data_IF_287829105038
#
_entry.id   IF_287829105038
#
_cell.length_a   1.000
_cell.length_b   1.000
_cell.length_c   1.000
_cell.angle_alpha   90.00
_cell.angle_beta   90.00
_cell.angle_gamma   90.00
#
_symmetry.space_group_name_H-M   'P 1'
#
loop_
_entity.id
_entity.type
_entity.pdbx_description
1 polymer ?
#
# COMPACT_ATOMS: atom_id res chain seq x y z
N UNK A 1 16.26 14.56 -16.72
CA UNK A 1 16.50 14.20 -15.79
C UNK A 1 18.36 14.59 -15.02
N UNK A 2 17.83 15.85 -13.82
CA UNK A 2 18.81 16.69 -13.67
C UNK A 2 19.55 15.85 -12.67
N UNK A 3 20.94 16.20 -12.17
CA UNK A 3 21.92 15.72 -11.34
C UNK A 3 21.71 16.43 -10.22
N UNK A 4 21.59 15.89 -9.00
CA UNK A 4 21.50 16.37 -7.74
C UNK A 4 22.28 15.84 -6.73
N UNK A 5 23.03 16.19 -6.19
CA UNK A 5 23.86 15.78 -4.90
C UNK A 5 23.06 15.18 -3.74
N UNK A 6 22.88 14.19 -3.44
CA UNK A 6 22.17 14.41 -1.78
C UNK A 6 23.06 13.54 -1.10
N UNK A 7 22.59 13.95 0.12
CA UNK A 7 23.34 12.99 1.93
C UNK A 7 21.93 12.00 1.69
N UNK A 8 22.99 11.39 2.77
CA UNK A 8 22.85 9.83 2.65
C UNK A 8 22.05 9.62 3.91
N UNK A 9 21.20 10.38 4.53
CA UNK A 9 20.31 10.67 5.17
C UNK A 9 18.53 10.88 4.82
N UNK A 10 17.56 10.13 5.36
CA UNK A 10 16.61 10.47 4.90
C UNK A 10 16.34 11.39 5.63
N UNK A 11 14.99 12.01 5.15
CA UNK A 11 14.17 13.15 6.19
C UNK A 11 13.39 12.88 7.21
N UNK A 12 13.35 13.59 7.87
CA UNK A 12 13.01 13.18 9.06
C UNK A 12 11.13 13.10 8.86
N UNK A 13 10.69 12.31 10.16
CA UNK A 13 9.19 11.99 9.87
C UNK A 13 8.17 13.07 9.71
N UNK A 14 8.33 14.56 10.22
CA UNK A 14 7.82 15.48 9.97
C UNK A 14 8.07 16.01 8.61
N UNK A 15 9.27 16.34 7.83
CA UNK A 15 9.31 16.66 6.80
C UNK A 15 8.64 15.38 5.29
N UNK A 16 9.43 14.60 5.36
CA UNK A 16 8.55 13.35 4.90
C UNK A 16 7.00 13.02 4.62
N UNK A 17 6.36 13.57 6.09
CA UNK A 17 5.03 13.77 6.10
C UNK A 17 4.18 14.89 6.05
N UNK A 18 4.67 15.82 6.02
CA UNK A 18 4.35 17.19 5.19
C UNK A 18 4.56 17.34 3.70
N UNK A 19 5.27 17.08 3.15
CA UNK A 19 5.82 17.20 1.58
C UNK A 19 5.00 15.91 1.04
N UNK A 20 4.43 14.91 2.57
CA UNK A 20 3.25 14.03 0.91
C UNK A 20 2.18 14.59 1.29
N UNK A 21 1.50 14.57 2.59
CA UNK A 21 0.22 15.07 2.69
C UNK A 21 0.14 16.58 1.65
N UNK A 22 1.16 17.56 1.45
CA UNK A 22 1.05 18.65 0.46
C UNK A 22 0.91 18.48 -0.78
N UNK A 23 1.35 16.98 -1.45
CA UNK A 23 1.38 16.35 -2.69
C UNK A 23 -0.18 15.90 -2.56
N UNK A 24 -0.43 15.06 -2.23
CA UNK A 24 -1.89 14.61 -1.84
C UNK A 24 -3.02 15.47 -1.89
N UNK A 25 -2.77 16.56 -1.08
CA UNK A 25 -3.61 17.77 -1.02
C UNK A 25 -4.25 18.69 -2.26
N UNK A 26 -2.59 19.01 -2.75
CA UNK A 26 -2.83 19.53 -4.05
C UNK A 26 -3.06 18.79 -5.49
N UNK A 27 -2.95 18.06 -5.21
CA UNK A 27 -3.37 16.61 -6.36
C UNK A 27 -4.86 16.10 -6.02
N UNK A 28 -5.28 16.43 -5.00
CA UNK A 28 -6.87 15.89 -4.87
C UNK A 28 -7.75 16.47 -5.97
N UNK A 29 -8.48 15.85 -6.39
CA UNK A 29 -9.63 16.29 -7.15
C UNK A 29 -9.03 16.58 -8.92
N UNK A 30 -7.82 16.57 -8.85
CA UNK A 30 -7.58 16.57 -10.46
C UNK A 30 -8.03 16.06 -11.73
N UNK A 31 -8.41 14.56 -10.87
CA UNK A 31 -9.33 13.85 -11.70
C UNK A 31 -9.92 13.07 -11.24
N UNK A 32 -11.11 12.62 -11.58
CA UNK A 32 -12.56 11.27 -10.60
C UNK A 32 -12.27 10.52 -10.69
N UNK A 33 -11.27 9.53 -11.26
CA UNK A 33 -11.28 8.33 -11.46
C UNK A 33 -9.67 8.35 -10.78
N UNK A 34 -9.49 6.88 -10.05
CA UNK A 34 -8.55 6.13 -9.85
C UNK A 34 -7.87 5.69 -11.19
N UNK A 35 -6.22 5.69 -11.12
CA UNK A 35 -5.48 5.32 -12.55
C UNK A 35 -4.36 6.25 -12.62
N UNK A 36 -3.93 5.82 -13.95
CA UNK A 36 -3.10 6.80 -14.48
C UNK A 36 -2.76 7.12 -16.06
N UNK A 37 -2.49 8.36 -16.63
CA UNK A 37 -2.80 8.26 -18.09
C UNK A 37 -1.70 6.96 -18.79
N UNK A 38 -0.66 6.65 -17.94
CA UNK A 38 0.33 6.06 -18.82
C UNK A 38 0.63 4.37 -17.51
N UNK A 39 0.62 2.82 -18.55
CA UNK A 39 1.12 2.18 -17.79
C UNK A 39 2.72 2.63 -17.52
N UNK A 40 3.39 1.98 -15.62
CA UNK A 40 4.03 2.39 -15.74
C UNK A 40 4.95 1.04 -14.85
N UNK A 41 5.88 1.01 -13.87
CA UNK A 41 6.13 0.15 -13.30
C UNK A 41 6.43 0.49 -12.00
N UNK A 42 5.82 -0.89 -11.04
CA UNK A 42 7.00 -0.57 -9.51
C UNK A 42 7.82 -1.75 -9.95
N UNK A 43 9.19 -1.19 -9.20
CA UNK A 43 10.22 -2.15 -9.43
C UNK A 43 10.22 -2.18 -10.94
N UNK A 44 10.07 -4.18 -11.23
CA UNK A 44 10.10 -4.27 -12.52
C UNK A 44 8.61 -5.16 -12.91
N UNK A 45 7.54 -4.99 -11.97
CA UNK A 45 6.21 -5.08 -12.29
C UNK A 45 5.85 -3.83 -12.94
N UNK A 46 4.78 -4.10 -14.20
CA UNK A 46 4.39 -3.48 -14.78
C UNK A 46 2.59 -3.05 -14.29
N UNK A 47 2.78 -2.07 -13.43
CA UNK A 47 1.29 -1.12 -13.50
C UNK A 47 0.49 -0.65 -14.87
N UNK A 48 -0.53 -1.63 -15.27
CA UNK A 48 -1.44 -1.33 -16.20
C UNK A 48 -1.99 0.08 -16.11
N UNK A 49 -2.35 0.75 -15.02
CA UNK A 49 -3.12 2.08 -14.33
C UNK A 49 -3.92 2.03 -15.06
N UNK A 50 -4.96 1.41 -15.42
CA UNK A 50 -6.38 1.61 -16.61
C UNK A 50 -7.48 2.86 -15.79
N UNK A 51 -7.97 3.61 -15.89
CA UNK A 51 -8.52 4.83 -15.68
C UNK A 51 -10.09 3.10 -14.55
N UNK A 52 -10.61 3.85 -13.10
CA UNK A 52 -11.75 3.66 -12.90
C UNK A 52 -12.32 4.30 -11.14
N UNK A 53 -13.04 4.50 -11.36
CA UNK A 53 -14.24 5.51 -10.65
C UNK A 53 -14.56 4.55 -9.05
N UNK A 54 -14.00 3.48 -9.23
CA UNK A 54 -14.35 1.85 -7.91
C UNK A 54 -12.90 2.26 -7.61
N UNK A 55 -12.62 2.65 -6.45
CA UNK A 55 -11.10 2.46 -5.21
C UNK A 55 -11.27 1.04 -5.26
N UNK A 56 -12.16 0.57 -4.57
CA UNK A 56 -12.16 -1.00 -4.37
C UNK A 56 -12.08 -2.24 -5.30
N UNK A 57 -12.38 -1.62 -6.63
CA UNK A 57 -11.82 -2.09 -7.50
C UNK A 57 -11.00 -2.62 -7.82
N UNK A 58 -10.45 -1.23 -8.49
CA UNK A 58 -9.10 -0.61 -9.03
C UNK A 58 -7.93 -0.83 -7.92
N UNK A 59 -8.33 -1.02 -6.56
CA UNK A 59 -7.09 -1.76 -6.18
C UNK A 59 -6.93 -3.02 -6.14
N UNK A 60 -8.10 -4.18 -6.08
CA UNK A 60 -8.40 -5.09 -6.21
C UNK A 60 -7.64 -5.43 -7.06
N UNK A 61 -7.81 -5.07 -8.30
CA UNK A 61 -7.19 -5.35 -9.99
C UNK A 61 -5.65 -4.67 -9.87
N UNK A 62 -5.58 -4.14 -8.82
CA UNK A 62 -3.97 -3.73 -8.67
C UNK A 62 -3.19 -4.40 -8.06
N UNK A 63 -3.77 -4.62 -6.54
CA UNK A 63 -3.10 -6.07 -5.59
C UNK A 63 -3.31 -7.60 -6.40
N UNK A 64 -3.93 -7.61 -7.45
CA UNK A 64 -4.11 -9.37 -8.44
C UNK A 64 -3.17 -8.76 -9.07
N UNK A 65 -2.63 -8.05 -9.48
CA UNK A 65 -1.70 -7.77 -10.63
C UNK A 65 -0.12 -7.98 -9.67
N UNK A 66 -0.02 -7.38 -8.97
CA UNK A 66 1.03 -7.89 -8.30
C UNK A 66 1.44 -9.17 -7.54
N UNK A 67 0.13 -9.67 -6.94
CA UNK A 67 0.09 -11.28 -6.23
C UNK A 67 0.47 -12.32 -7.51
N UNK A 68 0.14 -12.01 -8.87
CA UNK A 68 0.55 -12.98 -10.50
C UNK A 68 1.83 -12.71 -10.05
N UNK A 69 2.91 -11.79 -10.36
CA UNK A 69 3.29 -11.30 -10.45
C UNK A 69 4.77 -12.03 -9.16
N UNK A 70 3.95 -12.22 -8.46
CA UNK A 70 4.82 -12.94 -7.43
C UNK A 70 4.86 -14.42 -7.82
N UNK A 71 3.16 -14.83 -7.69
CA UNK A 71 3.25 -16.23 -8.52
C UNK A 71 3.96 -16.78 -9.35
N UNK A 72 4.30 -15.99 -10.46
CA UNK A 72 5.08 -16.10 -11.38
C UNK A 72 6.66 -16.11 -10.82
N UNK A 73 7.33 -15.93 -10.37
CA UNK A 73 8.44 -15.95 -9.89
C UNK A 73 8.69 -16.82 -8.50
N UNK A 74 7.65 -16.83 -7.58
CA UNK A 74 8.05 -17.90 -6.41
C UNK A 74 7.19 -18.86 -6.52
N UNK A 75 6.61 -18.98 -7.23
CA UNK A 75 5.61 -20.52 -7.13
C UNK A 75 4.06 -20.17 -6.73
N UNK A 76 3.27 -20.89 -6.70
CA UNK A 76 1.86 -21.24 -5.70
C UNK A 76 2.34 -21.85 -4.68
N UNK A 77 1.18 -21.28 -3.63
CA UNK A 77 1.35 -22.15 -2.38
C UNK A 77 -0.29 -21.84 -2.03
N UNK A 78 -0.77 -23.23 -1.47
CA UNK A 78 -2.05 -23.04 -1.16
C UNK A 78 -2.92 -22.31 -0.31
N UNK A 79 -2.49 -22.15 0.94
CA UNK A 79 -2.78 -20.94 2.07
C UNK A 79 -2.30 -19.85 1.35
N UNK A 80 -1.68 -19.52 1.21
CA UNK A 80 -1.81 -17.87 0.15
C UNK A 80 -2.54 -17.79 -0.65
N UNK A 81 -2.79 -18.79 -1.75
CA UNK A 81 -3.87 -18.15 -2.43
C UNK A 81 -5.14 -18.46 -1.75
N UNK A 82 -5.15 -19.20 -1.12
CA UNK A 82 -7.06 -19.58 -0.22
C UNK A 82 -6.97 -18.17 -0.04
N UNK A 83 -6.15 -17.68 1.32
CA UNK A 83 -6.26 -16.16 1.91
C UNK A 83 -6.33 -15.16 0.84
N UNK A 84 -5.48 -15.15 -0.58
CA UNK A 84 -5.69 -14.02 -0.90
C UNK A 84 -7.32 -13.95 -1.82
N UNK A 85 -7.72 -14.80 -1.82
CA UNK A 85 -8.84 -14.92 -2.82
C UNK A 85 -10.07 -14.90 -1.65
N UNK A 86 -9.84 -14.92 -0.56
CA UNK A 86 -11.16 -14.57 0.53
C UNK A 86 -10.83 -13.41 0.43
N UNK A 87 -9.30 -12.46 0.56
CA UNK A 87 -8.93 -10.79 1.24
C UNK A 87 -9.99 -10.09 0.05
N UNK A 88 -9.58 -10.40 -1.22
CA UNK A 88 -10.31 -10.10 -2.38
C UNK A 88 -11.75 -10.12 -2.36
N UNK A 89 -12.36 -11.21 -1.92
CA UNK A 89 -13.57 -11.58 -2.10
C UNK A 89 -14.39 -10.85 -1.22
N UNK A 90 -13.68 -10.83 0.28
CA UNK A 90 -14.56 -10.03 1.28
C UNK A 90 -14.21 -8.77 2.00
N UNK A 91 -12.49 -8.84 2.38
CA UNK A 91 -11.90 -7.82 3.05
C UNK A 91 -12.14 -7.07 2.32
N UNK A 92 -10.96 -6.41 0.93
CA UNK A 92 -11.37 -5.21 0.52
C UNK A 92 -12.20 -4.47 0.29
N UNK A 93 -13.81 -5.03 0.03
CA UNK A 93 -14.77 -4.53 -0.45
C UNK A 93 -15.25 -4.18 1.08
N UNK A 94 -15.11 -5.26 1.96
CA UNK A 94 -15.67 -4.27 3.25
C UNK A 94 -14.84 -3.34 3.93
N UNK A 95 -13.52 -3.32 3.34
CA UNK A 95 -12.75 -1.76 3.94
C UNK A 95 -12.89 -0.82 3.05
N UNK A 96 -12.88 -1.19 1.55
CA UNK A 96 -12.62 -0.12 0.64
C UNK A 96 -14.30 0.81 -0.20
N UNK A 97 -15.21 -0.02 0.21
CA UNK A 97 -16.17 0.55 -0.29
C UNK A 97 -17.13 1.21 0.71
N UNK A 98 -16.52 1.44 1.82
CA UNK A 98 -17.33 2.02 2.68
C UNK A 98 -16.53 3.97 2.83
N UNK A 99 -15.35 4.03 2.08
CA UNK A 99 -14.67 5.10 1.71
C UNK A 99 -15.42 5.91 0.67
N UNK A 100 -16.46 5.39 -0.36
CA UNK A 100 -16.96 6.21 -1.19
C UNK A 100 -18.35 5.52 -1.21
N UNK A 101 -19.15 5.09 -0.11
CA UNK A 101 -20.55 4.62 0.49
C UNK A 101 -21.01 5.88 1.41
N UNK A 102 -22.50 5.87 1.65
CA UNK A 102 -23.68 6.72 2.43
C UNK A 102 -23.20 8.10 2.07
N UNK A 103 -22.95 8.45 0.90
CA UNK A 103 -22.58 9.81 0.21
C UNK A 103 -21.21 10.34 0.35
N UNK A 104 -20.75 9.70 1.29
CA UNK A 104 -18.68 10.10 1.01
C UNK A 104 -18.56 9.83 -0.61
N UNK A 105 -17.35 11.16 -0.45
CA UNK A 105 -17.08 10.83 -1.68
C UNK A 105 -14.93 10.57 -1.46
N UNK A 106 -14.70 9.84 -1.90
CA UNK A 106 -13.36 9.33 -1.72
C UNK A 106 -12.25 10.30 -3.11
N UNK A 107 -11.88 11.20 -3.18
CA UNK A 107 -11.01 12.16 -3.71
C UNK A 107 -9.70 11.48 -4.66
N UNK A 108 -9.35 10.94 -5.28
CA UNK A 108 -8.66 10.63 -5.85
C UNK A 108 -7.54 11.41 -6.06
N UNK A 109 -6.50 11.06 -5.40
CA UNK A 109 -4.81 12.38 -4.96
C UNK A 109 -3.54 11.34 -5.93
N UNK A 110 -2.51 12.28 -6.21
CA UNK A 110 -1.60 11.95 -6.91
C UNK A 110 -0.49 11.11 -5.61
N UNK A 111 -0.34 9.90 -5.78
CA UNK A 111 0.79 9.26 -4.77
C UNK A 111 1.91 8.95 -5.81
N UNK A 112 2.78 8.82 -4.62
CA UNK A 112 4.14 8.53 -5.65
C UNK A 112 4.47 7.22 -5.71
N UNK A 113 3.58 5.94 -5.14
CA UNK A 113 3.03 4.72 -5.04
C UNK A 113 4.47 3.78 -4.74
N UNK A 114 5.84 4.41 -4.76
CA UNK A 114 6.92 3.71 -3.71
C UNK A 114 7.68 4.58 -2.92
N UNK A 115 7.00 5.18 -1.92
CA UNK A 115 7.77 6.23 -1.09
C UNK A 115 8.25 6.02 0.07
N UNK A 116 9.51 5.81 0.15
CA UNK A 116 10.58 4.49 1.29
C UNK A 116 11.66 5.42 1.53
N UNK A 117 12.57 5.19 2.26
CA UNK A 117 13.50 5.61 3.04
C UNK A 117 14.73 6.05 1.56
N UNK A 118 14.79 4.49 0.88
CA UNK A 118 15.85 4.52 -0.17
C UNK A 118 15.21 5.23 -1.46
N UNK A 119 13.86 5.68 -1.62
CA UNK A 119 13.52 6.67 -2.60
C UNK A 119 13.40 7.77 -2.28
N UNK A 120 13.87 8.30 -1.29
CA UNK A 120 13.94 10.01 -0.11
C UNK A 120 15.30 10.14 -0.04
N UNK A 121 15.44 11.28 -0.19
CA UNK A 121 17.09 12.45 0.05
C UNK A 121 16.75 13.90 0.33
N UNK A 122 18.03 14.27 0.95
CA UNK A 122 17.99 15.70 0.88
C UNK A 122 19.10 16.07 0.40
N UNK A 123 18.99 17.14 -0.33
CA UNK A 123 19.73 17.90 -1.74
C UNK A 123 21.12 18.34 -0.60
N UNK A 124 22.26 18.02 -1.02
CA UNK A 124 23.45 18.96 -0.46
C UNK A 124 23.45 20.14 -0.32
N UNK A 125 23.04 20.86 -1.07
CA UNK A 125 23.32 22.21 -0.44
C UNK A 125 22.13 23.40 -0.04
N UNK A 126 21.10 22.51 -0.39
CA UNK A 126 19.55 23.52 0.14
C UNK A 126 18.76 22.63 1.33
N UNK A 127 19.54 21.22 1.05
CA UNK A 127 18.68 20.58 2.60
C UNK A 127 17.25 20.43 2.32
N UNK A 128 17.07 20.78 1.11
CA UNK A 128 15.53 20.22 0.80
C UNK A 128 15.03 18.75 0.37
N UNK A 129 13.98 18.74 0.66
CA UNK A 129 13.65 16.92 0.72
C UNK A 129 13.15 16.60 -0.75
N UNK A 130 13.96 15.51 -1.20
CA UNK A 130 13.93 14.77 -2.70
C UNK A 130 13.55 13.79 -2.87
N UNK A 131 12.16 13.18 -3.24
CA UNK A 131 11.66 12.19 -3.69
C UNK A 131 12.09 11.55 -4.95
N UNK A 132 12.17 10.44 -5.14
CA UNK A 132 12.23 9.91 -6.94
C UNK A 132 12.01 8.63 -7.28
N UNK A 133 12.15 8.37 -8.09
CA UNK A 133 11.61 6.35 -8.69
C UNK A 133 9.87 6.58 -8.30
N UNK A 134 9.56 7.37 -8.44
CA UNK A 134 8.11 7.21 -8.56
C UNK A 134 7.30 5.90 -9.37
N UNK A 135 6.10 5.51 -8.65
CA UNK A 135 5.42 4.20 -9.66
C UNK A 135 4.18 5.21 -9.30
N UNK A 136 3.63 6.35 -9.43
CA UNK A 136 2.73 7.67 -9.44
C UNK A 136 1.65 7.06 -9.75
N UNK A 137 0.33 7.51 -9.19
CA UNK A 137 -0.58 7.11 -9.83
C UNK A 137 -1.94 7.63 -9.11
N UNK A 138 -3.20 7.96 -9.38
CA UNK A 138 -4.26 8.81 -8.85
C UNK A 138 -5.08 7.48 -7.96
N UNK A 139 -5.05 7.44 -6.57
CA UNK A 139 -5.13 6.82 -5.49
C UNK A 139 -5.80 7.13 -4.72
N UNK A 140 -6.40 6.16 -3.60
CA UNK A 140 -6.26 6.88 -2.13
C UNK A 140 -5.44 7.16 -1.33
N UNK A 141 -5.07 8.49 -0.26
CA UNK A 141 -3.92 9.10 -0.09
C UNK A 141 -3.37 7.80 1.06
N UNK A 142 -4.20 7.36 1.60
CA UNK A 142 -3.79 6.58 2.58
C UNK A 142 -3.45 4.93 1.99
N UNK A 143 -3.01 4.52 0.57
CA UNK A 143 -2.06 3.83 0.43
C UNK A 143 -0.54 3.80 0.18
N UNK A 144 -0.41 5.26 0.36
CA UNK A 144 1.17 5.65 0.14
C UNK A 144 1.96 5.34 1.83
N UNK A 145 1.00 5.50 2.53
CA UNK A 145 1.60 5.30 4.02
C UNK A 145 1.58 3.84 4.46
N UNK A 146 1.00 2.55 3.56
CA UNK A 146 0.79 1.32 3.23
C UNK A 146 2.39 1.21 3.54
N UNK A 147 3.22 1.44 2.97
CA UNK A 147 4.43 1.09 2.48
C UNK A 147 5.44 1.36 3.73
N UNK A 148 4.90 2.33 4.59
CA UNK A 148 5.42 2.84 6.08
C UNK A 148 5.63 1.65 6.95
N UNK A 149 4.47 0.88 6.81
CA UNK A 149 3.97 -0.43 7.59
C UNK A 149 5.12 -1.29 7.21
N UNK A 150 5.75 -1.87 6.40
CA UNK A 150 6.41 -2.90 5.83
C UNK A 150 7.76 -2.35 6.20
N UNK A 151 8.61 -3.67 6.77
CA UNK A 151 9.63 -4.35 7.70
C UNK A 151 10.92 -4.28 6.81
N UNK A 152 11.07 -4.05 5.63
CA UNK A 152 12.22 -3.27 5.04
C UNK A 152 12.03 -2.28 4.79
N UNK A 153 11.41 -0.96 5.36
CA UNK A 153 11.20 0.20 4.97
C UNK A 153 12.01 0.79 6.50
N UNK A 154 12.98 2.18 6.58
CA UNK A 154 13.48 2.20 7.92
C UNK A 154 12.28 3.22 8.40
N UNK A 155 11.27 3.91 7.78
CA UNK A 155 10.32 4.01 8.73
C UNK A 155 9.42 3.91 9.33
N UNK A 156 9.94 4.23 10.94
CA UNK A 156 9.16 4.12 11.88
C UNK A 156 7.78 4.84 11.94
N UNK A 157 6.93 4.33 13.27
CA UNK A 157 5.66 4.32 13.32
C UNK A 157 5.35 5.87 13.81
N UNK A 158 6.45 6.87 14.14
CA UNK A 158 6.18 7.92 13.68
C UNK A 158 6.34 8.84 12.69
N UNK A 159 6.74 8.34 11.24
CA UNK A 159 6.08 8.37 9.84
C UNK A 159 4.72 8.76 10.15
N UNK A 160 4.00 7.21 9.92
CA UNK A 160 2.69 7.39 9.98
C UNK A 160 1.76 7.97 11.34
N UNK A 161 2.43 8.48 11.85
CA UNK A 161 1.52 9.43 13.22
C UNK A 161 1.72 10.74 12.85
N UNK A 162 2.73 11.17 12.25
CA UNK A 162 3.12 12.68 11.80
C UNK A 162 1.89 12.50 10.68
N UNK A 163 1.76 11.92 9.59
CA UNK A 163 1.38 12.05 8.31
C UNK A 163 -0.09 12.19 8.71
N UNK A 164 -0.70 11.31 9.30
CA UNK A 164 -2.30 11.31 10.26
C UNK A 164 -2.43 12.78 10.68
N UNK A 165 -1.52 13.63 11.09
CA UNK A 165 -1.80 15.16 11.79
C UNK A 165 -1.61 15.76 10.75
N UNK A 166 -1.06 15.89 9.26
CA UNK A 166 -1.16 16.48 8.08
C UNK A 166 -2.62 16.59 7.72
N UNK A 167 -2.77 15.11 7.21
CA UNK A 167 -3.51 14.22 6.32
C UNK A 167 -4.68 13.28 7.47
N UNK A 168 -5.97 14.00 8.13
CA UNK A 168 -6.14 12.94 8.67
C UNK A 168 -6.95 11.85 8.27
N UNK A 169 -7.39 10.49 8.75
CA UNK A 169 -8.13 9.83 8.49
C UNK A 169 -9.01 9.44 7.50
N UNK A 170 -9.44 9.10 6.61
CA UNK A 170 -11.28 8.73 5.82
C UNK A 170 -11.58 7.89 5.99
N UNK A 171 -13.19 8.62 6.61
CA UNK A 171 -13.99 7.73 6.93
C UNK A 171 -14.54 6.53 6.67
N UNK A 172 -14.75 5.49 7.53
CA UNK A 172 -14.43 5.70 8.84
C UNK A 172 -13.32 5.50 9.01
N UNK A 173 -13.12 6.39 10.45
CA UNK A 173 -11.89 6.99 10.80
C UNK A 173 -11.14 5.78 11.47
N UNK A 174 -11.80 4.93 12.40
CA UNK A 174 -11.66 4.00 13.59
C UNK A 174 -10.71 2.94 12.08
N UNK A 175 -11.18 2.51 11.40
CA UNK A 175 -10.74 1.38 10.60
C UNK A 175 -9.30 1.84 9.64
N UNK A 176 -8.86 2.91 9.79
CA UNK A 176 -7.72 3.04 9.60
C UNK A 176 -6.43 2.67 9.29
N UNK A 177 -5.95 1.97 10.99
CA UNK A 177 -5.26 0.69 11.25
C UNK A 177 -4.87 -0.22 10.54
N UNK A 178 -6.53 -0.54 9.74
CA UNK A 178 -6.72 -1.73 9.31
C UNK A 178 -6.58 -1.64 7.84
N UNK A 179 -7.04 -0.79 7.05
CA UNK A 179 -6.89 0.26 5.96
C UNK A 179 -4.81 0.15 5.75
N UNK A 180 -4.43 0.76 6.55
CA UNK A 180 -3.25 1.01 6.69
C UNK A 180 -2.36 -0.55 6.00
N UNK A 181 -3.14 -1.57 6.98
CA UNK A 181 -2.85 -3.29 6.86
C UNK A 181 -2.74 -3.59 5.38
N UNK A 182 -4.16 -3.32 5.03
CA UNK A 182 -4.41 -3.84 3.55
C UNK A 182 -3.31 -3.50 2.98
N UNK A 183 -3.22 -2.23 2.99
CA UNK A 183 -2.11 -1.19 2.04
C UNK A 183 -0.71 -1.68 1.77
N UNK A 184 -0.14 -1.97 3.23
CA UNK A 184 0.47 -2.54 3.34
C UNK A 184 0.95 -3.92 2.50
N UNK A 185 0.17 -4.68 2.51
CA UNK A 185 0.28 -6.22 1.24
C UNK A 185 1.00 -6.08 -0.19
N UNK A 186 0.19 -5.36 -0.78
CA UNK A 186 0.65 -5.07 -2.17
C UNK A 186 2.70 -4.59 -1.83
N UNK A 187 3.16 -3.85 -1.25
CA UNK A 187 4.17 -3.54 -1.27
C UNK A 187 5.09 -4.62 -0.82
N UNK A 188 4.57 -5.55 0.46
CA UNK A 188 5.50 -6.82 0.74
C UNK A 188 5.08 -8.02 -0.61
N UNK A 189 4.74 -7.57 -0.81
CA UNK A 189 3.95 -8.73 -2.38
C UNK A 189 5.43 -8.25 -3.67
N UNK A 190 4.94 -7.33 -3.70
CA UNK A 190 6.37 -6.50 -4.74
C UNK A 190 7.83 -6.61 -4.84
N UNK A 191 7.91 -6.92 -2.81
CA UNK A 191 9.32 -6.99 -2.62
C UNK A 191 9.40 -8.43 -2.35
N UNK A 192 8.33 -9.54 -2.55
CA UNK A 192 8.71 -10.82 -2.51
C UNK A 192 8.97 -10.94 -4.11
N UNK A 193 8.41 -10.42 -5.20
CA UNK A 193 8.75 -10.52 -6.31
C UNK A 193 10.11 -10.27 -6.84
N UNK A 194 10.08 -9.05 -6.42
CA UNK A 194 11.30 -8.03 -6.92
C UNK A 194 12.60 -8.81 -6.61
N UNK A 195 12.90 -9.43 -5.41
CA UNK A 195 14.32 -9.73 -4.87
C UNK A 195 14.27 -10.91 -4.28
N UNK A 196 15.66 -11.84 -4.93
CA UNK A 196 15.69 -13.34 -4.96
C UNK A 196 15.53 -13.23 -3.54
N UNK A 197 15.14 -14.73 -2.67
CA UNK A 197 15.09 -14.77 -1.90
C UNK A 197 14.09 -14.47 -0.66
N UNK A 198 13.67 -13.32 -0.85
CA UNK A 198 12.83 -12.16 -0.51
C UNK A 198 11.59 -13.04 -0.05
N UNK A 199 10.94 -13.97 -0.60
CA UNK A 199 9.37 -14.23 -0.83
C UNK A 199 9.69 -14.99 0.83
N UNK A 200 10.43 -15.82 1.46
CA UNK A 200 11.27 -16.76 2.34
C UNK A 200 10.63 -15.72 3.71
N UNK A 201 10.90 -14.89 3.72
CA UNK A 201 10.25 -13.53 4.92
C UNK A 201 9.66 -13.08 5.16
N UNK A 202 8.75 -12.52 3.56
CA UNK A 202 7.91 -11.59 3.18
C UNK A 202 6.71 -12.40 2.86
N UNK A 203 6.56 -13.82 2.54
CA UNK A 203 5.31 -14.20 2.43
C UNK A 203 4.40 -14.78 3.94
N UNK A 204 5.31 -14.87 4.59
CA UNK A 204 4.54 -15.24 6.07
C UNK A 204 4.21 -13.99 7.04
N UNK A 205 4.32 -12.62 6.70
CA UNK A 205 4.29 -11.52 6.81
C UNK A 205 2.54 -11.32 6.19
N UNK A 206 3.14 -11.20 4.85
CA UNK A 206 1.74 -11.09 4.08
C UNK A 206 0.86 -12.16 4.88
N UNK A 207 0.64 -13.19 4.69
CA UNK A 207 0.01 -13.92 5.15
C UNK A 207 -0.71 -14.06 6.45
N UNK A 208 0.30 -13.26 7.54
CA UNK A 208 -0.62 -13.01 9.07
C UNK A 208 -1.33 -11.50 8.65
N UNK A 209 -1.10 -10.92 8.22
CA UNK A 209 -1.65 -10.05 8.13
C UNK A 209 -3.30 -10.18 6.96
N UNK A 210 -2.79 -10.96 6.47
CA UNK A 210 -4.38 -11.22 5.46
C UNK A 210 -5.19 -12.08 6.47
N UNK A 211 -4.85 -12.84 7.39
CA UNK A 211 -5.24 -13.75 8.56
C UNK A 211 -6.00 -12.45 9.43
N UNK A 212 -5.08 -11.87 9.86
CA UNK A 212 -5.66 -10.85 10.81
C UNK A 212 -7.04 -10.03 10.21
N UNK A 213 -6.95 -9.31 9.01
CA UNK A 213 -8.17 -8.70 8.34
C UNK A 213 -9.10 -10.24 8.20
N UNK A 214 -9.09 -10.79 7.64
CA UNK A 214 -10.03 -12.40 7.13
C UNK A 214 -10.50 -12.36 8.53
N UNK A 215 -9.90 -12.66 9.64
CA UNK A 215 -10.80 -12.70 11.20
C UNK A 215 -11.52 -11.44 11.64
N UNK A 216 -11.09 -10.55 11.01
CA UNK A 216 -11.75 -9.38 11.71
C UNK A 216 -13.18 -9.01 10.43
N UNK A 217 -13.00 -9.31 9.36
CA UNK A 217 -14.09 -8.48 8.52
C UNK A 217 -14.63 -9.83 8.08
N UNK A 218 -14.29 -11.14 8.04
CA UNK A 218 -14.97 -11.93 7.02
C UNK A 218 -14.56 -13.33 7.60
N UNK A 219 -15.13 -13.27 9.25
CA UNK A 219 -14.90 -14.69 10.32
C UNK A 219 -15.41 -15.88 10.04
N UNK A 220 -16.37 -15.62 9.07
CA UNK A 220 -17.49 -16.86 8.49
C UNK A 220 -16.95 -17.54 6.85
N UNK A 221 -15.86 -16.54 6.12
CA UNK A 221 -15.52 -16.68 4.53
C UNK A 221 -14.69 -17.75 5.02
N UNK A 222 -14.66 -18.61 5.93
CA UNK A 222 -13.83 -19.83 6.04
C UNK A 222 -14.18 -21.16 6.57
N UNK A 223 -15.71 -21.05 6.65
CA UNK A 223 -16.64 -22.52 7.21
C UNK A 223 -16.15 -23.33 6.06
N UNK A 224 -15.62 -23.43 5.38
CA UNK A 224 -14.94 -24.55 4.38
C UNK A 224 -14.73 -25.94 5.76
N UNK A 225 -14.30 -25.15 6.41
CA UNK A 225 -13.76 -26.53 7.57
C UNK A 225 -12.56 -26.77 8.02
N UNK A 226 -11.87 -25.81 8.35
CA UNK A 226 -10.07 -26.24 8.08
C UNK A 226 -9.93 -24.89 8.59
N UNK A 227 -10.17 -24.70 10.02
CA UNK A 227 -10.40 -23.30 10.72
C UNK A 227 -9.24 -23.34 11.24
N UNK A 228 -8.28 -22.09 10.77
CA UNK A 228 -7.44 -21.24 11.39
C UNK A 228 -7.07 -21.44 13.33
N UNK A 229 -7.37 -22.46 13.20
CA UNK A 229 -6.48 -22.47 14.75
C UNK A 229 -5.31 -21.51 14.91
N UNK A 230 -5.07 -20.66 16.30
CA UNK A 230 -3.95 -20.17 16.36
C UNK A 230 -2.88 -20.94 17.28
N UNK A 231 -2.16 -21.37 16.87
CA UNK A 231 -1.14 -21.86 17.36
C UNK A 231 -0.53 -21.22 18.99
N UNK A 232 -0.98 -21.82 19.58
CA UNK A 232 -1.06 -22.13 21.36
C UNK A 232 0.54 -22.43 21.32
N UNK A 233 1.53 -21.35 21.08
CA UNK A 233 3.08 -21.29 21.82
C UNK A 233 2.95 -21.82 23.36
N UNK A 234 2.92 -22.60 24.04
CA UNK A 234 3.34 -22.99 25.46
C UNK A 234 4.80 -23.04 25.72
#
# INVERSE_FOLDING_TARGET
MEFLHLISEHPDPETISTITADLHRRSAGETEEFGFPVPNCHGKIIQPNGWDSDWSRYFTDLITTFYNADIAVNGTEATYSRLFELLRQHVIPRLLKPLQAEGRVLQPCLVHGDLWHENTGLNEGTYEPMVYDASAFYGHNEYEVGTWRTVFVAFDESYRSQYRLHYPPSEPSEEWEDRNRLYSIPFNITHSAGWLGAAETTRPRIIEDMRFLINKYAPNADDSGNGLAPEMHG
#
